data_IF_798819828422
#
_entry.id   IF_798819828422
#
_cell.length_a   1.000
_cell.length_b   1.000
_cell.length_c   1.000
_cell.angle_alpha   90.00
_cell.angle_beta   90.00
_cell.angle_gamma   90.00
#
_symmetry.space_group_name_H-M   'P 1'
#
loop_
_entity.id
_entity.type
_entity.pdbx_description
1 polymer ?
#
# COMPACT_ATOMS: atom_id res chain seq x y z
N UNK A 1 -6.03 26.76 18.23
CA UNK A 1 -6.65 26.19 17.36
C UNK A 1 -5.60 25.12 17.00
N UNK A 2 -5.62 23.58 16.84
CA UNK A 2 -4.24 23.10 16.76
C UNK A 2 -4.40 22.87 15.09
N UNK A 3 -3.50 22.83 14.75
CA UNK A 3 -2.90 22.24 13.58
C UNK A 3 -3.32 20.85 13.14
N UNK A 4 -4.46 21.16 11.89
CA UNK A 4 -5.02 19.78 11.44
C UNK A 4 -3.88 18.96 10.79
N UNK A 5 -3.68 18.03 11.42
CA UNK A 5 -3.26 17.02 10.92
C UNK A 5 -3.61 16.69 9.39
N UNK A 6 -2.54 16.72 8.61
CA UNK A 6 -2.64 16.59 6.93
C UNK A 6 -2.98 14.66 6.78
N UNK A 7 -3.85 14.82 6.32
CA UNK A 7 -3.98 13.41 5.76
C UNK A 7 -3.78 12.95 4.71
N UNK A 8 -2.26 12.24 4.87
CA UNK A 8 -1.35 11.71 3.80
C UNK A 8 -1.76 10.67 3.21
N UNK A 9 -2.80 9.62 3.36
CA UNK A 9 -3.21 8.66 3.09
C UNK A 9 -3.67 8.13 1.09
N UNK A 10 -4.88 9.67 1.64
CA UNK A 10 -4.91 9.88 -0.30
C UNK A 10 -4.23 10.15 -1.54
N UNK A 11 -3.28 10.94 -0.77
CA UNK A 11 -2.22 11.63 -1.58
C UNK A 11 -1.04 10.41 -1.84
N UNK A 12 -0.94 9.27 -0.62
CA UNK A 12 -0.25 8.47 -1.06
C UNK A 12 -0.30 7.44 -1.89
N UNK A 13 -1.92 6.93 -1.72
CA UNK A 13 -2.56 6.15 -2.59
C UNK A 13 -2.41 6.74 -4.40
N UNK A 14 -2.85 7.74 -4.49
CA UNK A 14 -3.34 8.44 -5.96
C UNK A 14 -1.49 8.14 -6.37
N UNK A 15 -0.66 8.80 -5.75
CA UNK A 15 0.80 8.68 -6.13
C UNK A 15 1.28 7.08 -6.25
N UNK A 16 0.93 6.05 -5.51
CA UNK A 16 1.14 4.78 -6.10
C UNK A 16 0.52 4.27 -7.40
N UNK A 17 -0.70 4.72 -7.37
CA UNK A 17 -1.42 4.24 -8.98
C UNK A 17 -0.76 5.20 -9.57
N UNK A 18 -0.34 5.94 -9.52
CA UNK A 18 -0.01 6.53 -10.58
C UNK A 18 1.49 6.49 -11.46
N UNK A 19 1.88 6.55 -10.09
CA UNK A 19 3.72 5.25 -10.44
C UNK A 19 4.00 3.94 -10.82
N UNK A 20 2.92 3.18 -10.63
CA UNK A 20 2.42 1.93 -11.59
C UNK A 20 1.48 1.95 -12.74
N UNK A 21 1.04 3.03 -12.61
CA UNK A 21 -0.26 3.36 -13.97
C UNK A 21 0.53 2.43 -15.49
N UNK A 22 1.58 1.82 -15.71
CA UNK A 22 1.94 1.17 -16.75
C UNK A 22 1.78 -0.62 -16.47
N UNK A 23 1.37 -0.72 -15.45
CA UNK A 23 1.72 -2.17 -15.05
C UNK A 23 -0.18 -2.54 -14.85
N UNK A 24 -1.24 -1.30 -14.55
CA UNK A 24 -2.19 -1.19 -13.97
C UNK A 24 -3.77 -2.65 -14.75
N UNK A 25 -3.05 -2.69 -16.02
CA UNK A 25 -3.93 -4.02 -16.64
C UNK A 25 -3.83 -5.14 -15.69
N UNK A 26 -2.39 -5.13 -15.35
CA UNK A 26 -2.09 -6.88 -14.59
C UNK A 26 -2.37 -6.31 -12.67
N UNK A 27 -2.85 -5.27 -12.42
CA UNK A 27 -2.56 -4.99 -10.69
C UNK A 27 -4.00 -4.40 -10.22
N UNK A 28 -4.26 -4.99 -9.37
CA UNK A 28 -5.59 -4.56 -8.32
C UNK A 28 -5.24 -3.66 -7.25
N UNK A 29 -5.91 -2.77 -7.10
CA UNK A 29 -5.32 -1.70 -6.02
C UNK A 29 -6.78 -2.39 -4.96
N UNK A 30 -6.88 -2.49 -3.75
CA UNK A 30 -7.83 -2.32 -2.70
C UNK A 30 -7.39 -1.53 -1.73
N UNK A 31 -7.74 0.12 -1.35
CA UNK A 31 -7.79 0.79 -0.69
C UNK A 31 -7.98 0.53 0.94
N UNK A 32 -7.82 0.58 1.93
CA UNK A 32 -7.97 0.76 3.59
C UNK A 32 -8.72 -1.18 3.38
N UNK A 33 -8.17 -2.51 2.93
CA UNK A 33 -8.09 -3.46 3.12
C UNK A 33 -8.14 -3.93 4.56
N UNK A 34 -9.59 -4.32 5.08
CA UNK A 34 -9.38 -5.47 6.19
C UNK A 34 -8.66 -7.05 5.95
N UNK A 35 -7.72 -7.17 6.78
CA UNK A 35 -7.10 -8.56 6.15
C UNK A 35 -7.97 -9.94 6.92
N UNK A 36 -8.94 -9.01 8.34
CA UNK A 36 -9.99 -10.10 8.89
C UNK A 36 -11.31 -9.50 8.95
N UNK A 37 -12.03 -10.20 9.75
CA UNK A 37 -13.60 -9.39 9.65
C UNK A 37 -13.83 -8.10 10.49
N UNK A 38 -12.42 -7.42 11.44
CA UNK A 38 -11.94 -6.88 12.08
C UNK A 38 -11.42 -7.27 13.25
N UNK A 39 -10.51 -6.24 14.08
CA UNK A 39 -9.78 -5.03 13.39
C UNK A 39 -8.63 -4.81 12.49
N UNK A 40 -8.41 -5.47 12.28
CA UNK A 40 -6.96 -5.09 10.87
C UNK A 40 -6.90 -4.76 9.91
N UNK A 41 -6.66 -3.24 9.84
CA UNK A 41 -6.97 -2.96 8.49
C UNK A 41 -5.29 -2.17 7.83
N UNK A 42 -5.57 -2.46 6.67
CA UNK A 42 -3.99 -1.78 5.91
C UNK A 42 -4.08 -0.92 5.09
N UNK A 43 -3.34 0.23 4.64
CA UNK A 43 -3.65 0.94 4.00
C UNK A 43 -3.72 0.52 2.04
N UNK A 44 -3.08 -0.46 1.77
CA UNK A 44 -3.43 -0.32 0.54
C UNK A 44 -2.77 -1.78 0.34
N UNK A 45 -4.04 -2.89 -0.06
CA UNK A 45 -3.39 -4.04 -0.83
C UNK A 45 -3.77 -4.36 -2.42
N UNK A 46 -2.10 -4.96 -2.78
CA UNK A 46 -1.84 -4.43 -4.39
C UNK A 46 -2.16 -6.01 -4.48
N UNK A 47 -2.61 -6.27 -5.38
CA UNK A 47 -2.85 -8.06 -5.87
C UNK A 47 -2.80 -7.70 -7.28
N UNK A 48 -1.35 -8.97 -7.63
CA UNK A 48 -0.95 -9.19 -8.82
C UNK A 48 -2.10 -10.31 -9.66
N UNK A 49 -2.69 -9.77 -10.46
CA UNK A 49 -3.63 -10.48 -11.33
C UNK A 49 -3.04 -11.16 -12.40
N UNK A 50 -2.23 -11.58 -13.11
CA UNK A 50 -1.08 -12.25 -13.97
C UNK A 50 0.17 -12.75 -13.24
N UNK A 51 -0.10 -14.42 -12.46
CA UNK A 51 0.96 -14.85 -12.25
C UNK A 51 2.59 -14.54 -12.63
N UNK A 52 3.28 -14.52 -12.42
CA UNK A 52 4.76 -13.85 -13.17
C UNK A 52 5.06 -12.90 -13.73
N UNK A 53 3.93 -11.65 -14.54
CA UNK A 53 3.93 -10.67 -14.59
C UNK A 53 4.91 -9.66 -13.95
N UNK A 54 6.39 -9.03 -14.56
CA UNK A 54 7.35 -8.72 -14.21
C UNK A 54 7.08 -7.02 -14.47
N UNK A 55 6.54 -6.12 -13.00
CA UNK A 55 6.48 -4.98 -12.95
C UNK A 55 7.52 -4.34 -13.19
N UNK A 56 7.26 -3.11 -14.42
CA UNK A 56 8.06 -2.59 -15.15
C UNK A 56 8.96 -1.17 -13.80
N UNK A 57 8.46 -0.63 -13.11
CA UNK A 57 9.20 0.03 -11.86
C UNK A 57 9.83 -1.14 -10.95
N UNK A 58 10.66 -0.12 -10.42
CA UNK A 58 11.67 -0.72 -9.40
C UNK A 58 11.42 -1.61 -8.64
N UNK A 59 10.46 -0.98 -7.92
CA UNK A 59 9.71 -1.08 -6.15
C UNK A 59 8.59 -2.51 -6.39
N UNK A 60 7.93 -2.42 -8.00
CA UNK A 60 7.37 -3.38 -8.28
C UNK A 60 7.97 -4.63 -8.81
N UNK A 61 9.27 -4.85 -8.79
CA UNK A 61 10.27 -6.22 -9.15
C UNK A 61 10.07 -6.76 -7.84
N UNK A 62 9.87 -6.41 -6.55
CA UNK A 62 9.85 -7.34 -5.42
C UNK A 62 8.19 -7.94 -5.04
N UNK A 63 7.42 -7.29 -6.22
CA UNK A 63 6.14 -7.62 -5.89
C UNK A 63 5.55 -9.51 -5.93
N UNK A 64 5.44 -10.11 -5.15
CA UNK A 64 4.48 -11.09 -5.01
C UNK A 64 2.69 -11.00 -5.03
N UNK A 65 2.32 -12.18 -5.37
CA UNK A 65 0.91 -12.29 -5.65
C UNK A 65 0.11 -11.06 -4.83
N UNK A 66 0.74 -11.04 -3.55
CA UNK A 66 -0.47 -10.29 -2.27
C UNK A 66 0.61 -8.86 -2.08
N UNK A 67 0.64 -7.84 -2.17
CA UNK A 67 1.25 -7.18 -1.56
C UNK A 67 0.66 -6.09 -0.51
N UNK A 68 1.29 -6.07 0.99
CA UNK A 68 0.66 -4.90 1.46
C UNK A 68 1.77 -3.59 1.29
N UNK A 69 0.89 -2.80 1.46
CA UNK A 69 1.85 -1.33 1.52
C UNK A 69 1.23 -0.56 2.14
N UNK A 70 2.09 -0.07 3.38
CA UNK A 70 1.87 0.94 4.37
C UNK A 70 2.78 2.13 4.39
N UNK A 71 1.33 3.09 4.20
CA UNK A 71 2.57 4.88 4.25
C UNK A 71 2.62 5.34 6.08
N UNK A 72 3.87 5.09 6.05
CA UNK A 72 4.38 5.85 7.65
C UNK A 72 4.82 7.67 7.18
N UNK A 73 4.35 8.67 8.56
CA UNK A 73 4.25 9.96 7.98
C UNK A 73 6.16 10.33 7.91
N UNK A 74 6.26 11.10 7.01
CA UNK A 74 7.57 11.45 6.87
C UNK A 74 8.81 11.40 8.05
N UNK A 75 7.65 11.51 9.01
CA UNK A 75 8.87 11.92 10.60
C UNK A 75 8.48 10.62 11.35
N UNK A 76 8.18 9.63 10.66
CA UNK A 76 7.78 8.31 11.37
C UNK A 76 8.32 7.31 10.52
N UNK A 77 8.71 5.90 11.13
CA UNK A 77 10.01 4.91 10.74
C UNK A 77 8.92 3.32 11.23
N UNK A 78 9.09 2.65 10.24
CA UNK A 78 8.46 1.37 11.26
C UNK A 78 8.93 0.93 11.85
N UNK A 79 8.45 0.33 13.33
CA UNK A 79 8.54 -0.41 14.21
C UNK A 79 8.24 -1.99 14.03
N UNK A 80 8.35 -2.28 15.36
CA UNK A 80 8.08 -4.10 15.71
C UNK A 80 6.77 -4.44 15.69
N UNK A 81 5.71 -2.97 16.87
CA UNK A 81 4.45 -2.56 16.54
C UNK A 81 4.12 -2.62 15.37
N UNK A 82 4.21 -2.15 14.84
CA UNK A 82 3.70 -1.88 13.14
C UNK A 82 3.58 -3.35 11.99
N UNK A 83 4.83 -4.59 12.51
CA UNK A 83 4.87 -5.64 12.27
C UNK A 83 3.61 -6.82 13.03
N UNK A 84 3.80 -6.27 14.40
CA UNK A 84 3.14 -6.91 15.19
C UNK A 84 1.86 -6.13 15.70
N UNK A 85 0.82 -6.30 14.70
CA UNK A 85 -0.78 -5.48 14.74
C UNK A 85 -1.43 -6.21 15.82
N UNK A 86 -1.50 -6.09 16.99
CA UNK A 86 -1.55 -6.77 18.50
C UNK A 86 -3.03 -5.92 18.52
#
# INVERSE_FOLDING_TARGET
>A
MGKKALQWHPAFQAALQVELAQDRPFLRFYEEYNLSRKPLQMDTLIVKLEPGHAVSKSIGRIFRTYNIVEYKSPEDYISVNDFYKV
#
